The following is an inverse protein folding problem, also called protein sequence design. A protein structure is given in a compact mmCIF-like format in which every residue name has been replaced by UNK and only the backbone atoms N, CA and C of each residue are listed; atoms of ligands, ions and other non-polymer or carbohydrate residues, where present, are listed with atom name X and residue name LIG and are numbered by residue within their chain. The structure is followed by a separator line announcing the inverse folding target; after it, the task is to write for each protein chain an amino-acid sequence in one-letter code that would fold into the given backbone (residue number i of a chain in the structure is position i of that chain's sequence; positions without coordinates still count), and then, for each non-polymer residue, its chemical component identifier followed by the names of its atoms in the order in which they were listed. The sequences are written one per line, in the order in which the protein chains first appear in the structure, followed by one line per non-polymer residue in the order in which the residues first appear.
data_IF_221777014400
#
_entry.id   IF_221777014400
#
_cell.length_a   1.000
_cell.length_b   1.000
_cell.length_c   1.000
_cell.angle_alpha   90.00
_cell.angle_beta   90.00
_cell.angle_gamma   90.00
#
_symmetry.space_group_name_H-M   'P 1'
#
loop_
_entity.id
_entity.type
_entity.pdbx_description
1 polymer ?
#
# COMPACT_ATOMS: atom_id res chain seq x y z
N UNK A 1 -2.06 10.63 24.62
CA UNK A 1 -2.15 11.59 23.39
C UNK A 1 -1.74 11.88 21.74
N UNK A 2 -2.02 11.65 20.60
CA UNK A 2 -1.79 11.86 19.73
C UNK A 2 -0.22 12.37 19.78
N UNK A 3 0.69 12.64 18.95
CA UNK A 3 1.73 13.38 19.38
C UNK A 3 1.54 14.19 17.65
N UNK A 4 0.66 15.47 18.01
CA UNK A 4 1.04 16.45 16.91
C UNK A 4 2.20 16.41 15.95
N UNK A 5 2.71 15.72 15.24
CA UNK A 5 3.97 16.18 14.48
C UNK A 5 3.59 17.72 14.13
N UNK A 6 4.28 18.30 14.08
CA UNK A 6 5.06 19.65 13.55
C UNK A 6 5.05 19.67 12.42
N UNK A 7 4.38 20.04 11.08
CA UNK A 7 4.57 20.23 10.09
C UNK A 7 5.03 21.35 9.40
N UNK A 8 6.17 20.97 9.48
CA UNK A 8 7.17 22.25 8.97
C UNK A 8 6.83 23.22 7.44
N UNK A 9 6.55 22.87 6.78
CA UNK A 9 6.03 23.43 5.13
C UNK A 9 4.99 22.35 4.65
N UNK A 10 3.73 22.65 4.44
CA UNK A 10 2.16 21.74 3.24
C UNK A 10 3.26 21.97 1.93
N UNK A 11 3.90 22.65 1.21
CA UNK A 11 4.21 23.02 -0.09
C UNK A 11 5.95 21.58 -0.27
N UNK A 12 6.30 21.03 0.54
CA UNK A 12 7.25 20.69 0.29
C UNK A 12 6.87 19.07 0.20
N UNK A 13 5.51 18.03 0.88
CA UNK A 13 4.97 17.55 0.54
C UNK A 13 4.52 17.31 -0.98
N UNK A 14 4.73 17.83 -1.56
CA UNK A 14 4.46 18.11 -3.30
C UNK A 14 3.11 18.23 -3.71
N UNK A 15 2.69 19.03 -2.72
CA UNK A 15 0.74 19.13 -3.15
C UNK A 15 0.87 19.96 -4.35
N UNK A 16 0.44 19.59 -5.27
CA UNK A 16 0.16 20.32 -6.90
C UNK A 16 -1.25 21.74 -6.36
N UNK A 17 -0.87 22.99 -5.41
CA UNK A 17 -2.10 23.75 -5.46
C UNK A 17 -2.13 24.28 -6.16
N UNK A 18 -1.64 24.63 -7.45
CA UNK A 18 -1.98 25.52 -8.40
C UNK A 18 -3.21 24.35 -9.30
N UNK A 19 -2.74 23.10 -9.46
CA UNK A 19 -3.64 22.32 -10.21
C UNK A 19 -4.88 22.07 -9.73
N UNK A 20 -5.61 22.27 -8.69
CA UNK A 20 -6.78 22.38 -8.10
C UNK A 20 -7.01 24.05 -8.36
N UNK A 21 -6.68 25.08 -9.43
CA UNK A 21 -7.29 25.41 -10.09
C UNK A 21 -7.46 25.59 -11.70
N UNK A 22 -7.18 24.44 -12.28
CA UNK A 22 -6.92 24.12 -13.52
C UNK A 22 -7.99 23.38 -13.91
N UNK A 23 -9.67 24.12 -14.66
CA UNK A 23 -10.43 23.66 -14.72
C UNK A 23 -10.74 22.57 -15.49
N UNK A 24 -9.59 22.41 -16.74
CA UNK A 24 -9.19 21.14 -17.53
C UNK A 24 -9.05 20.05 -16.65
N UNK A 25 -8.16 20.08 -15.41
CA UNK A 25 -7.26 18.83 -14.92
C UNK A 25 -8.73 18.27 -14.11
N UNK A 26 -9.06 19.49 -13.53
CA UNK A 26 -10.44 19.00 -12.48
C UNK A 26 -11.43 18.49 -13.25
N UNK A 27 -11.95 18.94 -14.46
CA UNK A 27 -12.99 18.11 -15.30
C UNK A 27 -13.42 17.09 -15.65
N UNK A 28 -11.10 16.19 -15.79
CA UNK A 28 -10.90 15.06 -16.25
C UNK A 28 -10.88 14.54 -14.72
N UNK A 29 -10.64 14.48 -13.71
CA UNK A 29 -10.75 14.25 -12.34
C UNK A 29 -11.68 13.68 -11.67
N UNK A 30 -13.19 14.71 -12.10
CA UNK A 30 -14.25 14.25 -12.09
C UNK A 30 -14.89 13.28 -12.94
N UNK A 31 -14.24 13.56 -14.38
CA UNK A 31 -15.01 12.31 -14.93
C UNK A 31 -15.05 11.13 -14.48
N UNK A 32 -12.96 10.90 -14.06
CA UNK A 32 -12.85 9.59 -13.63
C UNK A 32 -13.33 9.57 -12.05
N UNK A 33 -14.08 10.12 -11.56
CA UNK A 33 -13.84 10.23 -10.09
C UNK A 33 -15.42 10.51 -9.79
N UNK A 34 -16.50 10.23 -10.21
CA UNK A 34 -18.19 10.90 -10.26
C UNK A 34 -18.25 10.42 -8.54
N UNK A 35 -17.92 9.72 -7.71
CA UNK A 35 -18.16 9.45 -6.43
C UNK A 35 -17.50 10.80 -5.68
N UNK A 36 -16.83 11.59 -5.64
CA UNK A 36 -16.21 12.81 -4.88
C UNK A 36 -17.21 13.96 -5.60
N UNK A 37 -18.04 13.74 -6.65
CA UNK A 37 -19.42 14.75 -6.73
C UNK A 37 -20.38 14.83 -5.41
N UNK A 38 -20.22 13.16 -5.04
CA UNK A 38 -21.31 13.10 -3.89
C UNK A 38 -20.90 13.80 -2.42
N UNK A 39 -20.12 13.86 -2.48
CA UNK A 39 -19.23 14.30 -0.83
C UNK A 39 -19.32 15.68 -0.81
N UNK A 40 -20.03 16.84 -1.00
CA UNK A 40 -20.07 18.08 -0.84
C UNK A 40 -20.95 18.38 0.53
N UNK A 41 -20.56 17.01 1.65
CA UNK A 41 -20.91 17.70 2.87
C UNK A 41 -19.30 18.25 3.38
N UNK A 42 -19.58 19.42 3.38
CA UNK A 42 -18.38 20.80 3.86
C UNK A 42 -17.61 20.25 5.43
N UNK A 43 -17.05 19.28 5.35
CA UNK A 43 -16.01 19.22 6.39
C UNK A 43 -15.00 18.18 6.12
N UNK A 44 -13.72 18.46 6.33
CA UNK A 44 -12.53 16.96 5.83
C UNK A 44 -12.39 16.36 7.07
N UNK A 45 -12.57 16.60 7.92
CA UNK A 45 -12.59 15.98 9.05
C UNK A 45 -14.12 15.15 9.79
N UNK A 46 -14.65 15.51 9.73
CA UNK A 46 -16.28 14.81 9.77
C UNK A 46 -15.71 13.42 9.54
N UNK A 47 -16.62 12.37 10.25
CA UNK A 47 -16.36 10.67 10.31
C UNK A 47 -16.87 10.15 8.80
N UNK A 48 -17.69 11.32 8.13
CA UNK A 48 -17.97 11.21 6.56
C UNK A 48 -16.74 11.09 5.58
N UNK A 49 -16.05 11.55 5.97
CA UNK A 49 -14.42 11.92 5.26
C UNK A 49 -13.88 10.97 5.15
N UNK A 50 -14.31 9.84 5.24
CA UNK A 50 -14.10 7.89 4.67
C UNK A 50 -14.43 7.98 3.74
N UNK A 51 -13.55 8.10 2.63
CA UNK A 51 -14.06 7.49 1.48
C UNK A 51 -15.31 6.81 1.44
N UNK A 52 -16.19 6.05 0.39
CA UNK A 52 -17.18 5.42 0.61
C UNK A 52 -16.35 3.65 0.25
N UNK A 53 -15.17 4.16 -0.29
CA UNK A 53 -14.49 3.30 -1.28
C UNK A 53 -13.21 3.54 -1.00
N UNK A 54 -12.18 2.48 -0.64
CA UNK A 54 -10.65 2.65 -0.97
C UNK A 54 -10.11 2.74 -2.08
N UNK A 55 -9.60 3.40 -2.74
CA UNK A 55 -8.74 3.12 -4.23
C UNK A 55 -8.71 1.46 -4.35
N UNK A 56 -9.43 1.07 -4.99
CA UNK A 56 -8.72 -0.46 -5.89
C UNK A 56 -7.77 -0.55 -6.66
N UNK A 57 -6.83 -1.36 -6.06
CA UNK A 57 -5.42 -1.47 -6.92
C UNK A 57 -5.80 -2.77 -7.54
N UNK A 58 -6.11 -3.26 -8.17
CA UNK A 58 -6.27 -4.64 -8.88
C UNK A 58 -4.63 -4.96 -9.60
N UNK A 59 -3.65 -5.61 -8.08
CA UNK A 59 -2.42 -6.05 -8.67
C UNK A 59 -2.63 -6.95 -9.23
N UNK A 60 -2.50 -7.67 -10.41
CA UNK A 60 -1.90 -9.43 -10.91
C UNK A 60 -0.86 -9.51 -10.09
N UNK A 61 -1.43 -10.53 -9.50
CA UNK A 61 -0.63 -11.94 -8.30
C UNK A 61 0.89 -11.91 -9.24
N UNK A 62 1.86 -11.21 -8.44
CA UNK A 62 3.26 -11.99 -9.05
C UNK A 62 3.01 -13.49 -9.50
N UNK A 63 3.78 -13.15 -11.10
CA UNK A 63 4.18 -14.87 -11.33
C UNK A 63 5.34 -15.42 -10.70
N UNK A 64 4.91 -16.56 -10.27
CA UNK A 64 5.69 -16.80 -9.06
C UNK A 64 7.09 -17.47 -10.13
N UNK A 65 8.30 -17.04 -10.04
CA UNK A 65 9.42 -18.14 -11.27
C UNK A 65 9.63 -19.47 -10.55
N UNK A 66 9.06 -19.95 -9.97
CA UNK A 66 9.10 -21.58 -9.06
C UNK A 66 8.15 -22.39 -9.87
N UNK A 67 8.79 -23.79 -10.37
CA UNK A 67 7.37 -24.46 -10.81
C UNK A 67 6.86 -25.15 -9.56
N UNK A 68 5.96 -25.97 -9.12
CA UNK A 68 5.49 -26.64 -8.15
C UNK A 68 6.32 -27.20 -7.31
N UNK A 69 7.26 -28.08 -8.08
CA UNK A 69 8.34 -28.61 -7.75
C UNK A 69 9.41 -28.16 -6.67
N UNK A 70 9.96 -27.02 -7.97
CA UNK A 70 11.13 -26.20 -7.62
C UNK A 70 10.57 -25.77 -6.01
N UNK A 71 9.79 -25.12 -6.08
CA UNK A 71 8.89 -24.91 -4.62
C UNK A 71 8.77 -25.82 -3.45
N UNK A 72 8.01 -26.88 -3.90
CA UNK A 72 8.50 -28.47 -2.57
C UNK A 72 9.66 -28.32 -2.76
N UNK A 73 10.83 -28.69 -3.24
CA UNK A 73 12.22 -28.21 -3.10
C UNK A 73 13.04 -27.72 -1.94
N UNK A 74 12.47 -26.00 -1.95
CA UNK A 74 12.43 -24.83 -1.46
C UNK A 74 12.19 -24.97 0.10
N UNK A 75 11.30 -25.54 0.22
CA UNK A 75 10.26 -25.78 1.30
C UNK A 75 11.07 -26.67 1.95
N UNK A 76 11.32 -27.49 1.51
CA UNK A 76 11.59 -28.81 2.34
C UNK A 76 13.53 -28.70 3.03
N UNK A 77 14.33 -28.02 1.73
CA UNK A 77 15.51 -27.06 2.15
C UNK A 77 15.43 -27.05 3.76
N UNK A 78 14.59 -25.35 3.49
CA UNK A 78 14.32 -24.85 4.30
C UNK A 78 14.14 -25.22 5.50
N UNK A 79 13.06 -26.06 5.58
CA UNK A 79 12.48 -26.94 6.75
C UNK A 79 13.32 -27.21 7.98
N UNK A 80 14.24 -27.71 7.08
CA UNK A 80 15.93 -28.69 8.07
C UNK A 80 16.43 -27.88 8.24
N UNK A 81 16.90 -26.08 7.73
CA UNK A 81 17.38 -25.37 8.63
C UNK A 81 16.95 -24.26 9.58
N UNK A 82 15.62 -23.98 9.28
CA UNK A 82 14.79 -22.56 10.16
C UNK A 82 13.32 -23.35 10.51
N UNK A 83 12.65 -22.89 11.51
CA UNK A 83 11.43 -23.21 11.78
C UNK A 83 10.57 -22.16 11.06
N UNK A 84 10.30 -22.23 10.17
CA UNK A 84 9.22 -21.66 8.94
C UNK A 84 8.00 -21.47 9.79
N UNK A 85 7.54 -21.18 10.96
CA UNK A 85 5.89 -21.27 11.37
C UNK A 85 6.41 -20.51 12.65
N UNK A 86 7.54 -19.52 13.06
CA UNK A 86 7.76 -18.62 13.93
C UNK A 86 7.32 -17.64 13.55
N UNK A 87 6.55 -16.75 14.58
CA UNK A 87 5.67 -15.65 14.47
C UNK A 87 6.73 -14.55 14.59
N UNK A 88 8.12 -14.94 15.39
CA UNK A 88 9.71 -13.98 15.33
C UNK A 88 9.89 -13.28 14.64
N UNK A 89 9.90 -11.85 14.28
CA UNK A 89 10.23 -11.76 13.20
C UNK A 89 11.99 -11.44 12.80
N UNK A 90 12.87 -11.81 13.96
CA UNK A 90 14.09 -12.20 14.14
C UNK A 90 13.90 -13.60 13.34
N UNK A 91 13.63 -14.64 13.29
CA UNK A 91 13.36 -15.86 12.79
C UNK A 91 12.97 -15.40 11.54
N UNK A 92 11.74 -14.97 11.18
CA UNK A 92 11.59 -14.86 9.93
C UNK A 92 12.58 -13.95 9.04
N UNK A 93 13.12 -13.09 9.29
CA UNK A 93 14.59 -12.31 9.12
C UNK A 93 15.64 -13.69 8.15
N UNK A 94 15.75 -14.72 9.35
CA UNK A 94 16.64 -15.47 9.01
C UNK A 94 16.18 -16.57 7.86
N UNK A 95 15.19 -16.70 8.19
CA UNK A 95 14.27 -17.55 6.73
C UNK A 95 14.61 -17.36 5.37
N UNK A 96 14.19 -15.70 5.69
CA UNK A 96 14.42 -15.24 4.04
C UNK A 96 16.30 -14.78 3.52
N UNK A 97 17.22 -14.96 4.70
CA UNK A 97 18.19 -15.06 4.54
C UNK A 97 18.76 -16.59 3.94
N UNK A 98 18.38 -17.59 4.66
CA UNK A 98 18.61 -18.93 3.79
C UNK A 98 17.89 -19.22 2.87
N UNK A 99 17.02 -18.75 2.21
CA UNK A 99 16.16 -18.89 1.18
C UNK A 99 17.00 -18.25 0.14
N UNK A 100 17.47 -17.50 -0.10
CA UNK A 100 18.38 -16.56 -0.62
C UNK A 100 20.18 -17.33 -1.02
N UNK A 101 20.27 -18.02 -0.18
CA UNK A 101 21.62 -18.55 -0.20
C UNK A 101 21.10 -20.14 -0.93
N UNK A 102 20.32 -20.93 -1.11
CA UNK A 102 19.24 -22.00 -1.78
C UNK A 102 19.08 -22.19 -3.34
#
# INVERSE_FOLDING_TARGET
VPEEEDIEDINEYGIDWEVNQEPELMAHLLENNPHELAGQNNDPFAPSSTPANLSEVLCDPPNCPFTGTQLQSLDHRLSTEVDLFSRNMNVRRVVWQKALEI
#
